data_IF_585062720992
#
_entry.id   IF_585062720992
#
_cell.length_a   1.000
_cell.length_b   1.000
_cell.length_c   1.000
_cell.angle_alpha   90.00
_cell.angle_beta   90.00
_cell.angle_gamma   90.00
#
_symmetry.space_group_name_H-M   'P 1'
#
loop_
_entity.id
_entity.type
_entity.pdbx_description
1 polymer ?
#
# COMPACT_ATOMS: atom_id res chain seq x y z
N UNK A 1 8.11 12.67 -7.08
CA UNK A 1 7.64 12.10 -5.54
C UNK A 1 6.71 12.66 -5.00
N UNK A 2 6.44 13.93 -4.96
CA UNK A 2 5.49 15.01 -4.69
C UNK A 2 3.96 14.11 -4.36
N UNK A 3 3.36 14.07 -5.64
CA UNK A 3 2.28 13.34 -5.94
C UNK A 3 2.18 11.97 -4.88
N UNK A 4 2.76 10.97 -4.63
CA UNK A 4 2.77 10.24 -4.13
C UNK A 4 2.85 9.97 -2.47
N UNK A 5 4.30 10.82 -1.89
CA UNK A 5 3.73 11.66 -0.79
C UNK A 5 2.06 12.48 -0.20
N UNK A 6 1.92 13.04 -1.15
CA UNK A 6 0.49 13.11 -0.98
C UNK A 6 -0.63 12.37 -1.28
N UNK A 7 -0.35 11.36 -2.04
CA UNK A 7 -1.11 9.82 -1.61
C UNK A 7 -0.85 9.25 -0.36
N UNK A 8 0.19 9.36 0.07
CA UNK A 8 0.23 8.75 1.36
C UNK A 8 -0.03 9.97 2.51
N UNK A 9 -0.02 10.91 2.43
CA UNK A 9 -0.90 12.20 3.54
C UNK A 9 -1.92 12.00 3.26
N UNK A 10 -2.91 11.39 2.10
CA UNK A 10 -4.24 11.27 2.39
C UNK A 10 -4.74 9.97 2.85
N UNK A 11 -3.54 8.82 2.54
CA UNK A 11 -4.03 7.48 3.53
C UNK A 11 -3.96 7.87 5.26
N UNK A 12 -3.01 8.76 5.63
CA UNK A 12 -2.82 9.11 6.91
C UNK A 12 -3.70 9.85 7.67
N UNK A 13 -4.28 11.39 6.15
CA UNK A 13 -5.47 11.60 6.90
C UNK A 13 -6.62 11.09 6.68
N UNK A 14 -7.12 10.15 6.40
CA UNK A 14 -7.99 9.03 6.36
C UNK A 14 -8.33 8.87 8.00
N UNK A 15 -7.20 8.47 8.58
CA UNK A 15 -7.50 7.54 9.85
C UNK A 15 -6.88 8.95 10.77
N UNK A 16 -6.68 10.20 10.82
CA UNK A 16 -6.13 11.16 11.34
C UNK A 16 -7.50 11.79 11.45
N UNK A 17 -7.99 12.09 10.99
CA UNK A 17 -9.15 13.12 10.18
C UNK A 17 -9.00 14.40 10.96
N UNK A 18 -7.94 14.94 10.39
CA UNK A 18 -7.21 16.30 10.43
C UNK A 18 -7.19 16.74 11.90
N UNK A 19 -6.83 15.16 12.80
CA UNK A 19 -6.30 15.65 14.15
C UNK A 19 -7.54 15.33 15.17
N UNK A 20 -9.36 15.40 14.48
CA UNK A 20 -10.10 14.73 15.50
C UNK A 20 -10.77 13.51 15.33
N UNK A 21 -9.91 12.65 15.70
CA UNK A 21 -9.66 11.27 15.71
C UNK A 21 -8.84 11.10 16.85
N UNK A 22 -9.25 10.93 18.18
CA UNK A 22 -9.25 10.92 19.45
C UNK A 22 -8.81 9.24 19.69
N UNK A 23 -10.08 8.99 19.07
CA UNK A 23 -10.09 7.19 19.35
C UNK A 23 -9.59 6.12 18.44
N UNK A 24 -9.26 6.60 18.08
CA UNK A 24 -8.52 5.43 16.97
C UNK A 24 -6.77 5.65 16.76
N UNK A 25 -6.13 4.73 16.47
CA UNK A 25 -4.47 4.97 16.81
C UNK A 25 -4.57 4.99 15.06
N UNK A 26 -4.67 6.34 14.69
CA UNK A 26 -4.03 6.67 13.25
C UNK A 26 -2.64 6.18 12.13
N UNK A 27 -1.84 6.23 12.96
CA UNK A 27 -0.42 5.49 12.22
C UNK A 27 -0.35 3.80 12.32
N UNK A 28 -1.21 3.38 13.18
CA UNK A 28 -1.24 1.53 13.00
C UNK A 28 -1.93 1.75 11.57
N UNK A 29 -3.18 2.07 11.94
CA UNK A 29 -4.68 1.93 10.73
C UNK A 29 -3.56 2.54 8.90
N UNK A 30 -2.86 3.22 9.28
CA UNK A 30 -2.55 4.23 8.25
C UNK A 30 -1.12 3.34 7.11
N UNK A 31 -0.54 2.60 8.63
CA UNK A 31 0.58 1.62 8.07
C UNK A 31 -0.14 0.13 7.52
N UNK A 32 -1.00 -0.36 8.44
CA UNK A 32 -1.91 -1.24 7.63
C UNK A 32 -2.24 -1.13 6.00
N UNK A 33 -2.36 0.01 6.06
CA UNK A 33 -3.12 0.40 4.65
C UNK A 33 -1.82 0.56 3.47
N UNK A 34 -0.79 1.01 4.17
CA UNK A 34 0.35 1.07 3.22
C UNK A 34 1.01 -0.03 3.04
N UNK A 35 0.99 -1.17 3.98
CA UNK A 35 1.65 -2.33 4.14
C UNK A 35 0.31 -3.21 3.12
N UNK A 36 -0.88 -3.10 2.84
CA UNK A 36 -1.78 -4.03 1.98
C UNK A 36 -1.36 -3.50 0.29
N UNK A 37 -1.12 -1.92 0.58
CA UNK A 37 -0.68 -1.43 -0.87
C UNK A 37 0.59 -2.24 -1.36
N UNK A 38 1.64 -2.18 -1.09
CA UNK A 38 2.53 -2.89 -0.57
C UNK A 38 2.52 -4.47 -1.31
N UNK A 39 2.05 -4.99 -0.41
CA UNK A 39 1.71 -6.46 -0.84
C UNK A 39 1.30 -7.10 -1.69
N UNK A 40 0.11 -5.90 -2.36
CA UNK A 40 -0.92 -6.31 -3.37
C UNK A 40 0.11 -5.90 -4.54
N UNK A 41 1.06 -4.66 -4.40
CA UNK A 41 2.10 -4.20 -5.69
C UNK A 41 2.79 -5.55 -5.75
N UNK A 42 3.37 -6.23 -4.69
CA UNK A 42 4.42 -7.25 -4.61
C UNK A 42 3.87 -8.33 -5.53
N UNK A 43 2.68 -9.02 -5.47
CA UNK A 43 2.13 -10.06 -5.68
C UNK A 43 1.39 -9.68 -6.83
N UNK A 44 1.21 -8.46 -7.77
CA UNK A 44 0.72 -8.25 -9.09
C UNK A 44 2.29 -7.93 -10.01
N UNK A 45 3.12 -7.99 -8.94
CA UNK A 45 5.02 -7.63 -9.75
C UNK A 45 4.99 -9.40 -9.85
N UNK A 46 5.13 -10.61 -9.18
CA UNK A 46 4.81 -11.73 -8.91
C UNK A 46 4.23 -11.95 -10.50
N UNK A 47 3.44 -11.95 -10.57
CA UNK A 47 2.45 -12.46 -11.45
C UNK A 47 2.61 -11.91 -12.95
N UNK A 48 3.24 -10.46 -13.03
CA UNK A 48 3.52 -10.21 -14.07
C UNK A 48 4.97 -10.84 -14.37
N UNK A 49 5.92 -10.53 -13.56
CA UNK A 49 6.92 -11.28 -13.87
C UNK A 49 6.92 -13.28 -14.68
N UNK A 50 5.92 -13.73 -14.11
CA UNK A 50 5.33 -14.71 -14.43
C UNK A 50 5.09 -14.97 -16.00
N UNK A 51 4.46 -13.43 -16.35
CA UNK A 51 4.56 -13.93 -17.88
C UNK A 51 5.68 -14.01 -18.75
N UNK A 52 6.88 -13.01 -18.16
CA UNK A 52 7.80 -13.37 -18.70
C UNK A 52 8.78 -14.56 -19.10
N UNK A 53 8.90 -14.48 -17.96
CA UNK A 53 9.87 -15.93 -17.14
C UNK A 53 9.13 -17.62 -17.58
N UNK A 54 7.57 -17.88 -17.98
CA UNK A 54 7.01 -18.57 -18.47
C UNK A 54 6.80 -19.72 -17.31
N UNK A 55 6.58 -19.53 -16.10
CA UNK A 55 6.63 -20.42 -15.09
C UNK A 55 6.18 -19.77 -14.20
N UNK A 56 4.97 -20.30 -12.87
CA UNK A 56 4.31 -20.08 -11.92
C UNK A 56 5.20 -19.55 -10.90
N UNK A 57 5.64 -18.12 -10.85
CA UNK A 57 6.51 -17.63 -9.64
C UNK A 57 6.02 -17.59 -8.54
N UNK A 58 5.00 -17.55 -8.43
CA UNK A 58 3.87 -17.06 -7.26
C UNK A 58 3.60 -18.46 -6.31
N UNK A 59 3.31 -19.72 -7.36
CA UNK A 59 3.53 -20.82 -6.95
C UNK A 59 4.95 -21.48 -6.25
N UNK A 60 6.03 -20.91 -7.08
CA UNK A 60 7.02 -21.91 -6.51
C UNK A 60 7.70 -20.77 -5.70
N UNK A 61 7.43 -19.90 -5.35
CA UNK A 61 7.48 -19.12 -4.38
C UNK A 61 6.73 -19.97 -2.91
N UNK A 62 5.89 -19.65 -3.08
CA UNK A 62 4.82 -20.25 -1.99
C UNK A 62 5.46 -22.20 -1.88
N UNK A 63 5.41 -22.86 -3.01
CA UNK A 63 6.30 -24.01 -2.55
C UNK A 63 7.80 -24.37 -2.05
N UNK A 64 8.32 -22.88 -1.93
CA UNK A 64 9.38 -23.21 -1.63
C UNK A 64 9.48 -22.90 0.19
N UNK A 65 8.55 -21.69 0.56
CA UNK A 65 8.43 -21.78 1.53
C UNK A 65 7.93 -22.65 1.96
N UNK A 66 7.25 -23.54 1.81
CA UNK A 66 6.62 -24.24 2.37
C UNK A 66 4.72 -24.43 2.85
N UNK A 67 4.21 -23.39 1.82
CA UNK A 67 2.99 -22.95 1.68
C UNK A 67 2.44 -21.96 2.06
N UNK A 68 1.43 -21.41 1.39
CA UNK A 68 0.87 -19.53 1.57
C UNK A 68 0.95 -19.39 2.87
N UNK A 69 0.73 -20.02 3.61
CA UNK A 69 0.54 -18.98 4.87
C UNK A 69 2.16 -18.94 5.55
N UNK A 70 3.22 -19.30 5.29
CA UNK A 70 4.31 -19.60 5.75
C UNK A 70 4.88 -18.41 4.77
N UNK A 71 4.60 -18.38 3.37
CA UNK A 71 4.80 -17.38 1.94
C UNK A 71 4.43 -15.87 2.87
N UNK A 72 3.07 -15.60 3.09
CA UNK A 72 2.25 -14.64 3.58
C UNK A 72 2.96 -14.06 4.91
N UNK A 73 3.12 -15.22 5.80
CA UNK A 73 4.28 -14.29 6.89
C UNK A 73 5.56 -13.77 6.75
N UNK A 74 6.64 -14.96 5.62
CA UNK A 74 7.41 -14.34 5.02
C UNK A 74 7.79 -13.12 4.49
N UNK A 75 6.47 -12.95 3.69
CA UNK A 75 6.40 -11.33 2.83
C UNK A 75 6.42 -10.35 4.01
N UNK A 76 5.47 -10.39 4.82
CA UNK A 76 4.88 -9.46 6.25
C UNK A 76 6.01 -9.65 6.66
N UNK A 77 6.84 -10.41 6.99
CA UNK A 77 8.25 -10.20 7.72
C UNK A 77 9.38 -9.64 6.57
N UNK A 78 9.07 -9.24 5.61
CA UNK A 78 9.89 -8.84 4.56
C UNK A 78 9.63 -7.13 4.99
N UNK A 79 8.44 -7.05 4.67
CA UNK A 79 7.74 -5.93 3.78
C UNK A 79 7.89 -4.60 5.55
N UNK A 80 6.91 -5.74 6.37
CA UNK A 80 6.48 -4.80 7.72
C UNK A 80 8.13 -4.28 8.60
N UNK A 81 8.98 -4.90 8.61
CA UNK A 81 10.06 -3.87 9.46
C UNK A 81 10.54 -2.36 8.45
N UNK A 82 10.72 -2.29 7.64
CA UNK A 82 11.19 -1.33 6.47
C UNK A 82 10.15 -0.33 6.93
N UNK A 83 8.66 -0.52 6.51
CA UNK A 83 7.49 0.03 6.49
C UNK A 83 7.58 0.92 7.41
N UNK A 84 7.54 -0.07 8.55
CA UNK A 84 7.47 0.51 9.75
C UNK A 84 8.29 1.66 10.52
N UNK A 85 9.90 1.20 10.06
CA UNK A 85 10.94 1.99 10.80
C UNK A 85 10.80 3.40 10.18
N UNK A 86 10.30 3.30 8.88
CA UNK A 86 10.21 4.71 7.81
C UNK A 86 9.02 5.47 8.54
N UNK A 87 8.05 4.53 8.83
CA UNK A 87 6.82 5.63 8.63
C UNK A 87 6.84 6.50 10.28
N UNK A 88 6.77 5.04 11.27
CA UNK A 88 6.73 5.29 12.43
C UNK A 88 8.18 5.86 13.30
N UNK A 89 9.53 4.97 13.06
CA UNK A 89 10.70 5.68 13.69
C UNK A 89 11.49 6.75 13.32
N UNK A 90 11.28 6.90 11.67
CA UNK A 90 11.24 8.35 11.27
C UNK A 90 10.07 9.20 11.23
N UNK A 91 9.18 9.06 11.64
CA UNK A 91 7.74 10.08 11.67
C UNK A 91 7.74 10.72 10.55
N UNK A 92 7.83 9.93 9.09
CA UNK A 92 7.65 10.06 7.61
C UNK A 92 5.76 10.86 7.75
N UNK A 93 5.41 10.03 8.59
CA UNK A 93 3.72 9.96 8.37
C UNK A 93 3.96 11.80 8.88
N UNK A 94 4.17 11.98 10.11
CA UNK A 94 3.81 13.49 10.57
C UNK A 94 4.61 14.44 9.72
N UNK A 95 5.84 14.42 8.94
CA UNK A 95 6.48 15.24 8.12
C UNK A 95 5.68 15.28 7.01
N UNK A 96 4.70 14.42 5.97
CA UNK A 96 4.06 14.25 5.12
C UNK A 96 2.73 15.08 5.38
N UNK A 97 2.10 14.96 6.75
CA UNK A 97 1.22 15.64 7.57
C UNK A 97 1.58 17.06 7.43
N UNK A 98 2.45 17.69 8.38
CA UNK A 98 2.77 18.86 7.84
C UNK A 98 2.83 19.89 6.80
N UNK A 99 3.50 18.98 5.93
CA UNK A 99 3.96 19.05 4.77
C UNK A 99 2.47 19.76 3.85
N UNK A 100 1.93 19.08 3.88
CA UNK A 100 0.32 18.88 3.27
C UNK A 100 -0.70 19.46 3.32
N UNK A 101 -0.65 19.84 5.11
CA UNK A 101 -2.29 19.78 5.90
C UNK A 101 -2.86 21.28 5.32
N UNK A 102 -1.58 22.06 5.24
CA UNK A 102 -1.89 24.04 4.81
C UNK A 102 -1.45 24.16 3.19
N UNK A 103 -1.09 22.93 2.59
CA UNK A 103 -0.34 23.18 1.27
C UNK A 103 -1.34 23.43 0.28
N UNK A 104 -1.43 24.45 -1.29
CA UNK A 104 -2.48 24.72 -1.99
C UNK A 104 -3.22 23.11 -2.56
N UNK A 105 -2.21 22.20 -2.95
CA UNK A 105 -2.38 20.69 -3.25
C UNK A 105 -3.55 19.81 -2.14
N UNK A 106 -4.02 20.77 -1.00
CA UNK A 106 -4.61 20.15 -0.55
C UNK A 106 -6.03 20.86 -0.49
N UNK A 107 -6.67 20.74 -1.84
CA UNK A 107 -8.16 21.67 -1.38
C UNK A 107 -9.05 20.25 -1.42
N UNK A 108 -9.97 20.71 -1.14
CA UNK A 108 -11.53 19.78 -1.03
C UNK A 108 -11.81 18.39 -2.10
N UNK A 109 -11.81 19.48 -3.40
CA UNK A 109 -11.73 18.72 -4.30
C UNK A 109 -10.60 17.72 -4.87
N UNK A 110 -9.32 17.90 -4.53
CA UNK A 110 -8.07 17.20 -4.91
C UNK A 110 -8.14 16.15 -3.72
N UNK A 111 -8.64 16.55 -2.50
CA UNK A 111 -8.85 15.43 -1.60
C UNK A 111 -9.84 14.07 -1.91
N UNK A 112 -10.83 14.87 -2.03
CA UNK A 112 -12.00 14.09 -2.43
C UNK A 112 -11.63 12.87 -4.20
N UNK A 113 -10.86 13.67 -4.59
CA UNK A 113 -10.55 13.06 -5.77
C UNK A 113 -9.42 12.07 -5.58
N UNK A 114 -8.66 11.96 -4.89
CA UNK A 114 -7.44 11.23 -3.98
C UNK A 114 -7.85 9.89 -3.55
N UNK A 115 -8.95 10.19 -2.62
CA UNK A 115 -9.66 9.03 -2.11
C UNK A 115 -10.49 7.85 -3.33
N UNK A 116 -11.23 9.07 -4.08
CA UNK A 116 -11.66 7.86 -4.96
C UNK A 116 -10.90 7.38 -5.97
N UNK A 117 -9.31 7.79 -6.22
CA UNK A 117 -8.30 6.74 -6.28
C UNK A 117 -8.17 6.16 -5.86
N UNK A 118 -7.96 6.47 -4.69
CA UNK A 118 -7.17 5.55 -3.43
C UNK A 118 -8.07 4.33 -3.23
N UNK A 119 -9.97 4.17 -3.42
CA UNK A 119 -10.22 3.00 -3.42
C UNK A 119 -10.47 2.48 -4.89
N UNK A 120 -10.76 3.54 -5.96
CA UNK A 120 -10.44 2.66 -7.57
C UNK A 120 -9.20 2.26 -7.79
N UNK A 121 -7.74 2.13 -7.09
CA UNK A 121 -6.80 1.67 -7.78
C UNK A 121 -6.91 -0.25 -7.23
N UNK A 122 -7.89 -0.55 -6.34
CA UNK A 122 -8.18 -2.02 -5.55
C UNK A 122 -8.33 -2.87 -6.60
N UNK A 123 -9.75 -2.28 -7.76
CA UNK A 123 -10.47 -3.25 -8.25
C UNK A 123 -9.64 -3.24 -9.46
N UNK A 124 -8.47 -2.05 -9.81
CA UNK A 124 -7.45 -1.81 -10.78
C UNK A 124 -6.56 -3.49 -11.03
N UNK A 125 -6.23 -3.55 -9.38
CA UNK A 125 -5.16 -4.22 -9.26
C UNK A 125 -6.03 -5.73 -8.92
N UNK A 126 -6.68 -6.34 -8.85
CA UNK A 126 -7.68 -7.35 -8.48
C UNK A 126 -7.81 -7.77 -10.38
N UNK A 127 -8.46 -6.99 -11.12
CA UNK A 127 -8.88 -7.08 -12.38
C UNK A 127 -7.25 -7.56 -13.13
N UNK A 128 -6.16 -6.69 -12.91
CA UNK A 128 -4.50 -6.82 -12.81
C UNK A 128 -4.41 -8.36 -12.97
N UNK A 129 -4.70 -8.72 -11.52
CA UNK A 129 -3.81 -9.89 -11.09
C UNK A 129 -4.69 -11.00 -11.86
N UNK A 130 -5.81 -10.84 -12.42
CA UNK A 130 -6.88 -12.08 -12.78
C UNK A 130 -6.34 -11.92 -14.37
N UNK A 131 -6.31 -11.07 -14.64
CA UNK A 131 -5.88 -11.05 -16.19
C UNK A 131 -4.59 -11.50 -16.56
N UNK A 132 -3.48 -11.45 -15.74
CA UNK A 132 -2.37 -12.18 -15.91
C UNK A 132 -2.17 -13.51 -15.91
N UNK A 133 -3.12 -13.60 -14.47
CA UNK A 133 -3.42 -15.35 -14.42
C UNK A 133 -3.91 -16.13 -15.52
N UNK A 134 -5.19 -15.41 -16.62
CA UNK A 134 -5.83 -16.04 -17.32
C UNK A 134 -5.05 -16.25 -18.81
N UNK A 135 -4.06 -15.20 -18.97
CA UNK A 135 -3.01 -15.33 -19.83
C UNK A 135 -1.46 -16.00 -19.48
N UNK A 136 -2.00 -16.49 -18.78
CA UNK A 136 -0.73 -17.98 -18.78
C UNK A 136 -1.30 -19.21 -18.51
#
# INVERSE_FOLDING_TARGET
>A
MRKLRFFIFLMFNSAYQDGNNEKTDPYTYSIVIILLFELLTILLCLEFVGVFVGFDVFRTLVSVCGGTRLFGIALLGLVAPPTCYYFIKKKYLDHYYDEFKDAEINTKKNRRNGYIYLIGYWPIWLALMIFFRMNR
#
